data_IF_338915551178
#
_entry.id   IF_338915551178
#
_cell.length_a   1.000
_cell.length_b   1.000
_cell.length_c   1.000
_cell.angle_alpha   90.00
_cell.angle_beta   90.00
_cell.angle_gamma   90.00
#
_symmetry.space_group_name_H-M   'P 1'
#
loop_
_entity.id
_entity.type
_entity.pdbx_description
1 polymer ?
#
# COMPACT_ATOMS: atom_id res chain seq x y z
N UNK A 1 -57.22 -74.27 -9.78
CA UNK A 1 -57.98 -73.49 -11.03
C UNK A 1 -57.99 -72.09 -11.35
N UNK A 2 -57.33 -71.40 -12.22
CA UNK A 2 -57.15 -70.28 -12.64
C UNK A 2 -55.53 -69.71 -12.63
N UNK A 3 -54.65 -69.81 -13.77
CA UNK A 3 -54.16 -69.06 -14.48
C UNK A 3 -53.41 -67.86 -14.02
N UNK A 4 -52.15 -67.89 -13.78
CA UNK A 4 -51.13 -67.05 -13.52
C UNK A 4 -51.13 -66.09 -14.74
N UNK A 5 -50.72 -64.66 -14.59
CA UNK A 5 -50.61 -63.38 -15.42
C UNK A 5 -49.35 -62.48 -15.01
N UNK A 6 -48.43 -62.63 -15.64
CA UNK A 6 -47.11 -62.36 -15.56
C UNK A 6 -47.21 -60.69 -16.02
N UNK A 7 -47.16 -59.94 -15.04
CA UNK A 7 -47.27 -58.25 -15.46
C UNK A 7 -45.90 -57.76 -15.67
N UNK A 8 -45.09 -57.36 -16.34
CA UNK A 8 -43.66 -56.63 -16.26
C UNK A 8 -44.28 -55.30 -16.26
N UNK A 9 -44.01 -55.01 -15.11
CA UNK A 9 -43.79 -53.72 -14.81
C UNK A 9 -42.53 -52.84 -15.06
N UNK A 10 -42.16 -52.18 -15.94
CA UNK A 10 -40.64 -51.62 -16.40
C UNK A 10 -41.03 -50.76 -15.25
N UNK A 11 -40.34 -50.31 -14.26
CA UNK A 11 -39.82 -49.09 -13.56
C UNK A 11 -38.75 -48.13 -13.86
N UNK A 12 -39.36 -47.29 -14.60
CA UNK A 12 -38.56 -46.26 -14.58
C UNK A 12 -37.70 -45.22 -13.51
N UNK A 13 -37.00 -45.26 -12.97
CA UNK A 13 -36.54 -44.90 -12.09
C UNK A 13 -35.48 -43.42 -12.43
N UNK A 14 -36.53 -42.03 -12.05
CA UNK A 14 -36.55 -40.99 -12.76
C UNK A 14 -35.05 -40.31 -11.48
N UNK A 15 -33.66 -40.69 -11.94
CA UNK A 15 -32.90 -39.98 -11.25
C UNK A 15 -32.88 -38.78 -11.57
N UNK A 16 -33.23 -37.88 -10.70
CA UNK A 16 -33.19 -36.35 -10.83
C UNK A 16 -31.43 -35.84 -10.39
N UNK A 17 -30.87 -36.39 -11.05
CA UNK A 17 -29.80 -35.58 -11.15
C UNK A 17 -29.70 -34.32 -10.69
N UNK A 18 -29.59 -33.20 -9.34
CA UNK A 18 -29.36 -32.38 -8.83
C UNK A 18 -28.21 -31.64 -9.67
N UNK A 19 -28.02 -31.81 -11.04
CA UNK A 19 -26.66 -30.80 -11.49
C UNK A 19 -26.39 -29.38 -10.95
N UNK A 20 -25.93 -29.05 -10.06
CA UNK A 20 -25.55 -27.79 -9.30
C UNK A 20 -25.26 -26.97 -10.47
N UNK A 21 -25.89 -25.99 -11.35
CA UNK A 21 -25.32 -25.34 -12.11
C UNK A 21 -24.58 -23.97 -11.70
N UNK A 22 -23.08 -23.93 -11.59
CA UNK A 22 -22.45 -23.25 -11.60
C UNK A 22 -22.39 -22.25 -12.58
N UNK A 23 -22.52 -20.81 -12.02
CA UNK A 23 -22.53 -20.07 -12.80
C UNK A 23 -21.25 -20.05 -13.63
N UNK A 24 -20.90 -20.01 -15.06
CA UNK A 24 -19.45 -19.84 -15.82
C UNK A 24 -19.07 -18.92 -15.64
N UNK A 25 -17.52 -19.15 -14.99
CA UNK A 25 -16.82 -18.24 -14.62
C UNK A 25 -15.93 -17.46 -16.10
N UNK A 26 -16.41 -16.01 -16.22
CA UNK A 26 -15.83 -14.90 -16.98
C UNK A 26 -14.57 -15.00 -16.52
N UNK A 27 -13.41 -15.67 -17.77
CA UNK A 27 -12.16 -15.37 -17.40
C UNK A 27 -11.25 -15.91 -16.39
N UNK A 28 -11.41 -17.52 -16.27
CA UNK A 28 -11.13 -18.23 -14.67
C UNK A 28 -9.66 -17.98 -14.49
N UNK A 29 -9.18 -17.23 -15.44
CA UNK A 29 -7.08 -17.25 -15.32
C UNK A 29 -7.05 -15.33 -14.02
N UNK A 30 -8.47 -14.91 -15.04
CA UNK A 30 -8.26 -13.40 -14.55
C UNK A 30 -8.93 -13.19 -13.24
N UNK A 31 -8.30 -11.98 -12.41
CA UNK A 31 -8.92 -10.89 -11.64
C UNK A 31 -9.32 -9.93 -11.61
N UNK A 32 -10.49 -9.21 -11.70
CA UNK A 32 -10.69 -7.81 -12.06
C UNK A 32 -11.18 -7.20 -11.06
N UNK A 33 -10.79 -6.34 -10.76
CA UNK A 33 -10.99 -4.84 -9.63
C UNK A 33 -11.43 -3.64 -10.49
N UNK A 34 -12.58 -3.05 -9.99
CA UNK A 34 -12.54 -1.94 -10.12
C UNK A 34 -12.71 -0.71 -9.47
N UNK A 35 -11.67 0.18 -9.56
CA UNK A 35 -11.63 0.89 -8.16
C UNK A 35 -11.68 2.10 -8.82
N UNK A 36 -11.35 3.36 -7.69
CA UNK A 36 -11.85 4.72 -8.22
C UNK A 36 -10.49 5.57 -8.18
N UNK A 37 -8.64 4.70 -8.05
CA UNK A 37 -7.64 5.07 -7.38
C UNK A 37 -6.63 4.77 -8.21
N UNK A 38 -5.96 5.88 -9.45
CA UNK A 38 -4.62 5.44 -9.50
C UNK A 38 -3.60 5.87 -8.53
N UNK A 39 -2.58 5.53 -8.99
CA UNK A 39 -0.84 5.90 -8.47
C UNK A 39 -0.59 7.45 -9.63
N UNK A 40 0.34 7.92 -8.87
CA UNK A 40 1.31 8.78 -9.86
C UNK A 40 2.29 8.33 -9.88
N UNK A 41 3.06 7.67 -9.70
CA UNK A 41 4.18 6.90 -8.96
C UNK A 41 3.96 5.21 -8.76
N UNK A 42 5.19 5.01 -9.39
CA UNK A 42 5.57 3.22 -8.79
C UNK A 42 6.83 3.01 -8.11
N UNK A 43 7.65 4.12 -7.87
CA UNK A 43 8.60 4.53 -7.11
C UNK A 43 8.27 4.48 -5.22
N UNK A 44 8.68 2.76 -4.73
CA UNK A 44 8.12 2.80 -2.80
C UNK A 44 8.75 4.45 -2.58
N UNK A 45 9.71 5.13 -2.94
CA UNK A 45 9.81 6.14 -2.10
C UNK A 45 8.98 7.26 -1.94
N UNK A 46 8.66 7.28 -2.77
CA UNK A 46 7.40 8.29 -3.09
C UNK A 46 6.08 8.23 -2.59
N UNK A 47 5.64 6.91 -3.06
CA UNK A 47 4.39 6.34 -2.42
C UNK A 47 3.62 6.47 -1.09
N UNK A 48 2.54 6.81 -0.87
CA UNK A 48 2.53 7.37 0.48
C UNK A 48 0.77 7.32 0.90
N UNK A 49 0.21 6.88 -0.47
CA UNK A 49 -0.98 6.50 -0.21
C UNK A 49 -1.31 4.91 -0.09
N UNK A 50 -2.54 4.99 0.54
CA UNK A 50 -3.42 3.12 0.41
C UNK A 50 -3.51 2.68 -0.75
N UNK A 51 -4.03 3.47 -1.91
CA UNK A 51 -4.43 2.98 -3.18
C UNK A 51 -2.99 2.91 -3.57
N UNK A 52 -2.28 3.18 -3.85
CA UNK A 52 -1.04 3.30 -4.38
C UNK A 52 0.23 2.02 -3.27
N UNK A 53 0.33 2.06 -2.32
CA UNK A 53 0.64 0.79 -1.28
C UNK A 53 -0.08 -0.40 -1.70
N UNK A 54 -1.01 -0.72 -2.14
CA UNK A 54 -1.98 -1.94 -2.37
C UNK A 54 -1.12 -2.56 -3.75
N UNK A 55 -1.22 -1.46 -4.88
CA UNK A 55 -0.28 -2.04 -5.76
C UNK A 55 1.00 -2.61 -5.45
N UNK A 56 1.71 -1.62 -4.66
CA UNK A 56 3.42 -1.89 -4.76
C UNK A 56 3.42 -3.04 -4.22
N UNK A 57 2.98 -3.64 -3.21
CA UNK A 57 2.91 -4.55 -2.48
C UNK A 57 2.17 -6.25 -3.28
N UNK A 58 1.77 -5.70 -4.35
CA UNK A 58 2.27 -6.82 -5.65
C UNK A 58 2.91 -7.19 -6.40
N UNK A 59 4.00 -6.19 -6.03
CA UNK A 59 4.84 -5.91 -7.31
C UNK A 59 6.01 -6.12 -6.51
N UNK A 60 6.35 -5.49 -5.36
CA UNK A 60 7.72 -5.27 -4.48
C UNK A 60 7.47 -5.83 -2.92
N UNK A 61 8.45 -6.47 -1.75
CA UNK A 61 8.20 -7.30 -0.90
C UNK A 61 9.32 -6.33 0.25
N UNK A 62 9.19 -6.24 1.12
CA UNK A 62 9.50 -5.92 2.41
C UNK A 62 10.23 -7.36 3.09
N UNK A 63 11.53 -6.71 4.03
CA UNK A 63 12.16 -7.81 4.62
C UNK A 63 11.04 -8.57 5.98
N UNK A 64 9.79 -7.63 6.56
CA UNK A 64 8.80 -8.50 6.92
C UNK A 64 7.51 -7.64 6.48
N UNK A 65 6.34 -8.24 7.07
CA UNK A 65 5.46 -7.73 7.09
C UNK A 65 4.41 -8.33 8.05
N UNK A 66 2.58 -7.59 8.17
CA UNK A 66 2.18 -7.80 8.70
C UNK A 66 1.69 -9.16 8.53
N UNK A 67 1.43 -9.95 9.70
CA UNK A 67 0.89 -11.42 9.66
C UNK A 67 -0.75 -11.55 9.66
N UNK A 68 -1.14 -11.74 8.93
CA UNK A 68 -2.51 -11.81 8.64
C UNK A 68 -3.30 -12.50 9.97
N UNK A 69 -4.47 -12.29 10.50
CA UNK A 69 -5.02 -10.81 10.06
C UNK A 69 -4.36 -9.81 11.14
N UNK A 70 -3.33 -10.09 11.50
CA UNK A 70 -3.24 -8.95 12.68
C UNK A 70 -2.58 -7.62 12.15
N UNK A 71 -2.56 -6.98 13.02
CA UNK A 71 -1.46 -5.13 12.70
C UNK A 71 -0.71 -4.86 13.38
N UNK A 72 -0.45 -5.95 14.22
CA UNK A 72 0.36 -5.60 15.40
C UNK A 72 1.47 -6.83 15.58
N UNK A 73 1.62 -8.29 14.45
CA UNK A 73 2.13 -9.25 14.89
C UNK A 73 2.85 -9.45 13.09
N UNK A 74 4.15 -9.71 12.97
CA UNK A 74 4.64 -9.68 11.73
C UNK A 74 5.17 -11.39 11.17
N UNK A 75 5.52 -11.29 10.04
CA UNK A 75 5.87 -12.19 9.73
C UNK A 75 6.90 -12.24 8.83
N UNK A 76 8.02 -13.20 8.41
CA UNK A 76 9.31 -12.89 7.61
C UNK A 76 8.56 -12.96 5.95
N UNK A 77 9.19 -12.14 5.42
CA UNK A 77 9.11 -11.88 3.96
C UNK A 77 10.25 -11.80 3.35
N UNK A 78 11.01 -11.30 3.19
CA UNK A 78 12.69 -11.27 1.96
C UNK A 78 13.42 -11.83 3.80
N UNK A 79 13.35 -11.45 5.00
CA UNK A 79 13.94 -11.96 5.92
C UNK A 79 13.50 -12.97 6.00
N UNK A 80 14.08 -14.27 6.73
CA UNK A 80 14.48 -15.43 7.13
C UNK A 80 13.00 -15.66 8.35
N UNK A 81 13.65 -14.71 9.19
CA UNK A 81 12.88 -14.53 10.51
C UNK A 81 12.76 -13.17 10.77
N UNK A 82 11.53 -12.91 11.85
CA UNK A 82 10.96 -11.49 12.34
C UNK A 82 12.50 -11.35 13.47
N UNK A 83 12.83 -10.00 13.41
CA UNK A 83 13.86 -9.83 14.84
C UNK A 83 13.18 -9.83 15.98
N UNK A 84 13.98 -10.32 16.88
CA UNK A 84 13.38 -10.36 18.36
C UNK A 84 15.09 -10.13 19.30
N UNK A 85 14.51 -9.76 20.60
CA UNK A 85 15.88 -9.77 21.80
C UNK A 85 15.90 -11.38 21.65
N UNK A 86 14.74 -12.14 21.85
CA UNK A 86 15.11 -13.35 22.64
C UNK A 86 15.66 -14.32 21.13
N UNK A 87 15.57 -14.12 20.03
CA UNK A 87 16.36 -14.51 19.26
C UNK A 87 17.40 -14.11 18.21
N UNK A 88 18.19 -12.91 19.45
CA UNK A 88 19.29 -12.33 18.99
C UNK A 88 19.39 -10.94 18.09
N UNK A 89 18.12 -11.01 17.29
CA UNK A 89 17.57 -10.01 15.71
C UNK A 89 17.78 -9.07 16.88
N UNK A 90 17.37 -8.72 17.87
CA UNK A 90 16.97 -6.87 18.44
C UNK A 90 18.13 -7.07 19.23
N UNK A 91 19.43 -6.00 19.61
CA UNK A 91 19.95 -6.17 21.09
C UNK A 91 18.97 -5.57 22.02
N UNK A 92 19.67 -5.69 23.34
CA UNK A 92 19.09 -5.70 24.50
C UNK A 92 18.80 -4.04 24.97
N UNK A 93 19.81 -2.95 23.92
CA UNK A 93 19.59 -1.89 24.35
C UNK A 93 18.49 -0.86 23.11
N UNK A 94 17.72 -2.20 22.38
CA UNK A 94 16.82 -1.66 21.08
C UNK A 94 17.14 -1.01 19.95
N UNK A 95 18.82 -0.59 19.79
CA UNK A 95 19.30 -0.05 18.69
C UNK A 95 19.85 -0.84 17.57
N UNK A 96 19.72 -2.03 17.72
CA UNK A 96 20.24 -2.95 16.78
C UNK A 96 19.30 -4.03 16.23
N UNK A 97 18.90 -3.82 15.15
CA UNK A 97 18.60 -5.07 13.93
C UNK A 97 19.12 -5.26 13.30
N UNK A 98 19.00 -6.99 13.37
CA UNK A 98 19.55 -8.13 12.71
C UNK A 98 18.32 -8.80 11.77
N UNK A 99 18.84 -8.71 10.63
CA UNK A 99 17.66 -9.55 9.72
C UNK A 99 18.44 -10.68 8.91
N UNK A 100 18.17 -11.89 8.88
CA UNK A 100 19.51 -12.55 8.05
C UNK A 100 18.38 -12.60 6.44
N UNK A 101 18.70 -12.76 5.61
CA UNK A 101 18.46 -12.42 4.21
C UNK A 101 18.14 -13.79 3.68
N UNK A 102 16.68 -14.00 3.15
CA UNK A 102 16.63 -15.07 2.37
C UNK A 102 16.65 -15.30 0.81
N UNK A 103 17.81 -16.86 0.85
CA UNK A 103 18.29 -16.89 -0.57
C UNK A 103 17.57 -16.99 -1.49
N UNK A 104 17.75 -17.34 -2.73
CA UNK A 104 17.00 -17.78 -4.12
C UNK A 104 15.89 -17.39 -4.32
N UNK A 105 15.39 -15.64 -3.74
CA UNK A 105 14.79 -15.20 -3.95
C UNK A 105 15.42 -14.39 -5.20
N UNK A 106 14.05 -13.79 -6.73
CA UNK A 106 14.93 -13.65 -7.75
C UNK A 106 14.14 -12.08 -7.73
N UNK A 107 14.64 -10.97 -8.66
CA UNK A 107 14.00 -10.12 -8.89
C UNK A 107 13.60 -10.39 -10.19
N UNK A 108 12.00 -9.71 -10.91
CA UNK A 108 10.90 -9.69 -11.65
C UNK A 108 12.18 -9.67 -13.13
N UNK A 109 13.00 -9.00 -13.38
CA UNK A 109 13.78 -8.75 -14.82
C UNK A 109 15.28 -9.43 -14.70
N UNK A 110 15.11 -10.67 -13.68
CA UNK A 110 15.89 -11.11 -13.34
C UNK A 110 17.06 -11.01 -12.07
N UNK A 111 18.78 -11.55 -11.99
CA UNK A 111 19.17 -10.97 -10.69
C UNK A 111 18.24 -11.57 -9.56
N UNK A 112 19.68 -12.20 -8.55
CA UNK A 112 19.27 -12.76 -7.14
C UNK A 112 19.26 -11.32 -5.95
N UNK A 113 18.01 -11.84 -5.47
CA UNK A 113 18.20 -11.20 -4.11
C UNK A 113 19.60 -11.11 -3.40
N UNK A 114 20.43 -9.73 -2.76
CA UNK A 114 21.18 -9.61 -2.03
C UNK A 114 21.56 -8.73 -0.73
N UNK A 115 21.72 -8.93 0.05
CA UNK A 115 21.94 -8.19 1.07
C UNK A 115 22.05 -6.75 0.74
N UNK A 116 22.96 -6.75 -0.10
CA UNK A 116 23.42 -5.23 -0.61
C UNK A 116 22.35 -4.72 -1.18
N UNK A 117 21.37 -5.01 -2.21
CA UNK A 117 20.22 -4.80 -2.62
C UNK A 117 19.38 -4.01 -1.26
N UNK A 118 18.96 -4.53 -0.09
CA UNK A 118 18.43 -4.03 1.23
C UNK A 118 19.12 -2.84 1.32
N UNK A 119 20.68 -2.75 1.63
CA UNK A 119 21.65 -1.58 2.14
C UNK A 119 20.79 -0.57 1.23
N UNK A 120 21.39 -0.66 -0.66
CA UNK A 120 20.90 0.11 -1.32
C UNK A 120 19.81 0.47 -0.91
N UNK A 121 18.68 -0.09 -1.21
CA UNK A 121 17.40 0.58 -1.00
C UNK A 121 17.01 1.43 0.22
N UNK A 122 17.02 1.08 1.26
CA UNK A 122 17.46 2.00 2.40
C UNK A 122 17.66 2.99 2.07
N UNK A 123 19.00 3.14 1.95
CA UNK A 123 20.20 4.17 1.43
C UNK A 123 19.98 5.30 0.16
N UNK A 124 19.08 4.47 -0.57
CA UNK A 124 18.44 5.29 -1.82
C UNK A 124 17.38 5.81 -1.74
N UNK A 125 16.23 5.27 -0.84
CA UNK A 125 15.16 5.88 0.03
C UNK A 125 15.47 6.68 0.66
N UNK A 126 16.12 6.96 1.71
CA UNK A 126 16.14 8.08 2.46
C UNK A 126 17.05 9.37 2.04
N UNK A 127 18.11 9.05 1.02
CA UNK A 127 18.71 9.92 0.39
C UNK A 127 18.13 11.07 -0.51
N UNK A 128 17.12 9.60 -1.28
CA UNK A 128 15.76 10.37 -2.09
C UNK A 128 15.31 11.71 -1.32
N UNK A 129 14.89 11.23 -0.37
CA UNK A 129 13.94 12.38 0.50
C UNK A 129 12.71 12.75 -0.42
N UNK A 130 11.51 12.42 -1.15
CA UNK A 130 10.96 13.06 -1.91
C UNK A 130 10.21 14.01 -1.26
N UNK A 131 9.73 15.00 -1.95
CA UNK A 131 8.98 16.19 -1.29
C UNK A 131 7.62 15.63 -0.97
N UNK A 132 7.18 15.10 0.60
CA UNK A 132 5.49 14.86 0.63
C UNK A 132 5.47 13.59 0.85
N UNK A 133 6.40 12.93 0.81
CA UNK A 133 6.98 11.21 0.64
C UNK A 133 6.88 10.61 2.18
N UNK A 134 6.53 9.33 2.30
CA UNK A 134 6.62 8.40 3.32
C UNK A 134 8.20 8.59 4.57
N UNK A 135 9.57 8.97 3.65
CA UNK A 135 10.66 8.81 4.02
C UNK A 135 10.60 9.21 5.47
N UNK A 136 9.98 10.53 6.00
CA UNK A 136 10.35 10.86 7.00
C UNK A 136 10.17 9.60 8.76
N UNK A 137 9.20 8.52 8.12
CA UNK A 137 9.16 7.67 9.10
C UNK A 137 10.87 6.48 9.26
N UNK A 138 11.18 6.41 7.84
CA UNK A 138 12.57 5.70 7.81
C UNK A 138 13.69 7.17 8.69
N UNK A 139 13.98 7.41 7.92
CA UNK A 139 14.49 9.14 8.56
C UNK A 139 14.90 9.06 9.49
N UNK A 140 13.85 9.46 10.53
CA UNK A 140 13.45 9.37 11.83
C UNK A 140 13.70 8.30 12.99
N UNK A 141 13.73 6.95 12.69
CA UNK A 141 13.71 6.17 13.05
C UNK A 141 15.13 5.91 13.29
N UNK A 142 15.91 5.76 11.85
CA UNK A 142 17.09 5.53 11.57
C UNK A 142 18.35 6.84 11.74
N UNK A 143 18.26 7.51 11.85
CA UNK A 143 19.00 8.89 11.96
C UNK A 143 18.53 9.93 13.04
N UNK A 144 17.55 10.09 13.56
CA UNK A 144 16.92 10.81 14.21
C UNK A 144 16.62 12.21 13.76
N UNK A 145 16.44 12.79 12.57
CA UNK A 145 15.77 13.56 11.99
C UNK A 145 14.70 13.21 11.17
N UNK A 146 13.43 13.60 10.87
CA UNK A 146 12.10 13.68 10.08
C UNK A 146 12.41 13.58 8.49
N UNK A 147 13.63 14.50 8.45
CA UNK A 147 14.00 14.99 7.11
C UNK A 147 15.58 14.64 6.44
N UNK A 148 16.07 14.84 5.39
CA UNK A 148 17.49 15.10 4.93
C UNK A 148 17.83 16.85 5.15
N UNK A 149 16.78 17.67 4.75
CA UNK A 149 16.57 19.00 4.38
C UNK A 149 16.17 19.70 5.59
N UNK A 150 15.99 21.13 5.64
CA UNK A 150 15.37 22.18 5.94
C UNK A 150 15.47 23.50 4.68
N UNK A 151 14.17 23.39 4.36
CA UNK A 151 13.72 24.32 3.55
C UNK A 151 14.94 23.73 2.05
N UNK A 152 16.09 25.05 2.10
CA UNK A 152 17.20 24.17 0.66
C UNK A 152 18.33 23.92 1.70
N UNK A 153 18.54 23.87 2.86
CA UNK A 153 19.81 23.56 3.93
C UNK A 153 19.61 22.20 3.84
N UNK A 154 20.39 21.53 3.56
CA UNK A 154 20.54 20.12 4.08
C UNK A 154 20.91 19.93 5.64
N UNK A 155 20.57 18.81 6.70
CA UNK A 155 20.52 18.65 7.91
C UNK A 155 22.37 18.21 7.99
N UNK A 156 22.65 18.34 9.33
CA UNK A 156 24.02 18.35 9.71
C UNK A 156 24.62 16.57 9.25
N UNK A 157 25.01 16.46 8.72
CA UNK A 157 25.75 15.34 8.69
C UNK A 157 24.82 14.07 8.44
N UNK A 158 23.90 14.15 7.86
CA UNK A 158 22.45 13.44 7.49
C UNK A 158 22.97 12.16 7.09
N UNK A 159 23.90 12.68 5.75
CA UNK A 159 23.90 11.70 4.50
C UNK A 159 24.79 10.78 5.10
N UNK A 160 25.66 10.81 6.26
CA UNK A 160 26.70 10.02 6.83
C UNK A 160 25.75 9.67 7.93
N UNK A 161 25.23 10.04 8.62
CA UNK A 161 24.24 9.15 9.78
C UNK A 161 23.19 8.24 8.32
N UNK A 162 23.15 8.52 7.33
CA UNK A 162 22.07 7.79 6.63
C UNK A 162 23.26 6.31 6.54
N UNK A 163 24.32 6.57 5.90
CA UNK A 163 25.37 5.58 5.82
C UNK A 163 25.69 4.69 6.61
N UNK A 164 25.78 4.97 7.94
CA UNK A 164 26.09 4.21 8.71
C UNK A 164 24.41 3.26 9.70
N UNK A 165 23.50 4.13 9.32
CA UNK A 165 22.29 3.50 9.52
C UNK A 165 21.93 2.20 9.56
N UNK A 166 22.84 1.66 7.99
CA UNK A 166 21.89 0.55 7.39
C UNK A 166 23.34 -0.18 6.82
N UNK A 167 23.72 -1.31 7.12
CA UNK A 167 25.44 -2.07 6.69
C UNK A 167 24.91 -3.60 6.08
N UNK A 168 25.31 -3.99 5.00
CA UNK A 168 25.27 -6.07 5.02
C UNK A 168 26.85 -6.51 5.34
N UNK A 169 26.35 -7.77 6.34
CA UNK A 169 27.63 -8.15 6.44
C UNK A 169 27.53 -9.80 6.52
N UNK A 170 28.05 -10.33 5.62
CA UNK A 170 27.48 -11.76 4.84
C UNK A 170 26.36 -11.58 4.64
N UNK A 171 25.23 -12.73 5.21
CA UNK A 171 24.15 -13.05 4.76
C UNK A 171 22.95 -12.02 5.60
N UNK A 172 23.59 -10.99 6.24
CA UNK A 172 22.40 -10.33 7.23
C UNK A 172 22.94 -8.36 6.80
N UNK A 173 21.51 -7.96 6.93
CA UNK A 173 21.53 -7.15 6.56
C UNK A 173 20.94 -6.07 8.75
N UNK A 174 22.01 -5.11 9.06
CA UNK A 174 21.90 -4.85 9.94
C UNK A 174 21.52 -3.22 10.08
N UNK A 175 20.63 -3.11 11.01
CA UNK A 175 20.05 -1.39 11.35
C UNK A 175 20.65 -0.86 12.72
N UNK A 176 20.96 0.20 12.10
CA UNK A 176 21.32 1.18 13.63
C UNK A 176 21.03 1.91 13.89
N UNK A 177 20.06 1.95 15.14
CA UNK A 177 19.49 3.17 14.96
C UNK A 177 19.75 4.20 16.25
N UNK A 178 19.73 5.68 16.77
CA UNK A 178 20.53 6.35 17.46
C UNK A 178 19.93 6.39 18.87
N UNK A 179 18.59 5.57 19.05
CA UNK A 179 17.80 5.56 20.08
C UNK A 179 16.45 4.06 19.99
N UNK A 180 16.41 3.38 20.91
CA UNK A 180 15.24 2.43 21.07
C UNK A 180 14.00 3.12 20.05
N UNK A 181 13.69 2.55 19.04
CA UNK A 181 12.24 2.91 18.55
C UNK A 181 11.29 2.34 18.30
N UNK A 182 10.52 2.01 18.95
CA UNK A 182 9.57 0.57 18.80
C UNK A 182 8.45 0.35 17.67
N UNK A 183 8.05 1.49 17.13
CA UNK A 183 7.52 1.67 15.37
C UNK A 183 8.12 0.79 14.57
N UNK A 184 9.38 0.76 14.87
CA UNK A 184 10.44 0.71 13.34
C UNK A 184 9.83 -1.07 12.74
N UNK A 185 9.55 -1.75 13.64
CA UNK A 185 8.74 -2.94 13.14
C UNK A 185 7.33 -2.57 11.94
N UNK A 186 7.26 -1.79 12.73
CA UNK A 186 5.55 -1.20 11.44
C UNK A 186 6.10 -0.55 10.33
N UNK A 187 7.02 0.39 10.32
CA UNK A 187 7.32 0.52 9.53
C UNK A 187 7.84 0.02 8.16
N UNK A 188 8.75 -1.12 8.37
CA UNK A 188 9.18 -1.63 7.74
C UNK A 188 8.47 -2.55 7.15
N UNK A 189 7.01 -2.56 7.51
CA UNK A 189 5.99 -3.30 6.96
C UNK A 189 5.39 -2.45 5.80
N UNK A 190 5.76 -0.91 5.54
CA UNK A 190 5.34 0.07 4.72
C UNK A 190 5.78 0.33 3.40
N UNK A 191 5.14 0.03 2.34
CA UNK A 191 5.89 0.09 0.70
C UNK A 191 6.76 1.32 0.91
N UNK A 192 7.52 1.94 1.52
CA UNK A 192 8.54 2.64 1.84
C UNK A 192 9.70 1.86 1.91
N UNK A 193 9.82 0.88 2.63
CA UNK A 193 10.57 -0.13 3.33
C UNK A 193 11.09 -1.24 2.13
N UNK A 194 10.64 -0.87 0.49
CA UNK A 194 10.23 -2.00 -0.12
C UNK A 194 11.76 -2.43 -0.57
N UNK A 195 12.27 -3.46 -1.06
CA UNK A 195 13.28 -3.74 -1.39
C UNK A 195 13.77 -3.37 -3.01
N UNK A 196 14.53 -3.04 -3.91
CA UNK A 196 14.87 -2.64 -4.89
C UNK A 196 15.97 -3.66 -5.49
N UNK A 197 16.07 -4.29 -6.57
CA UNK A 197 17.31 -4.70 -7.13
C UNK A 197 18.21 -3.03 -7.34
N UNK A 198 19.25 -3.07 -6.82
CA UNK A 198 20.04 -2.33 -6.79
C UNK A 198 21.16 -1.99 -8.00
N UNK A 199 21.71 -3.20 -9.00
CA UNK A 199 21.84 -2.93 -9.70
C UNK A 199 21.08 -2.13 -11.18
N UNK A 200 19.73 -2.55 -11.46
CA UNK A 200 18.88 -2.46 -12.33
C UNK A 200 18.21 -1.13 -11.85
N UNK A 201 18.06 -0.44 -10.43
CA UNK A 201 18.04 0.84 -10.03
C UNK A 201 18.59 1.75 -10.38
N UNK A 202 20.03 1.67 -10.30
CA UNK A 202 21.35 2.24 -10.83
C UNK A 202 21.20 2.34 -12.16
N UNK A 203 20.59 1.37 -13.01
CA UNK A 203 20.85 1.54 -14.18
C UNK A 203 19.70 2.17 -14.64
N UNK A 204 18.86 2.30 -14.49
CA UNK A 204 17.55 3.08 -14.60
C UNK A 204 17.54 4.22 -13.95
N UNK A 205 18.64 4.84 -13.48
CA UNK A 205 19.37 6.83 -13.10
C UNK A 205 18.52 6.62 -11.38
N UNK A 206 18.70 5.86 -10.71
CA UNK A 206 18.67 6.12 -9.34
C UNK A 206 20.04 6.09 -8.72
N UNK A 207 20.44 6.75 -7.92
CA UNK A 207 21.16 7.16 -7.28
C UNK A 207 21.95 5.83 -7.05
N UNK A 208 23.38 6.36 -7.44
CA UNK A 208 24.64 5.67 -7.88
C UNK A 208 25.00 4.75 -6.63
N UNK A 209 25.37 4.80 -5.77
CA UNK A 209 25.34 4.34 -4.40
C UNK A 209 26.78 4.67 -3.84
N UNK A 210 26.69 6.01 -4.23
CA UNK A 210 28.20 6.94 -4.05
C UNK A 210 28.18 8.09 -2.77
N UNK A 211 28.15 7.65 -1.36
CA UNK A 211 27.71 8.80 -0.54
C UNK A 211 27.90 10.34 -0.56
N UNK A 212 29.31 10.19 -1.83
CA UNK A 212 30.26 11.76 -1.77
C UNK A 212 29.14 12.42 -2.31
N UNK A 213 28.15 11.64 -3.59
CA UNK A 213 27.08 12.49 -4.59
C UNK A 213 26.12 12.65 -3.58
N UNK A 214 25.74 11.96 -2.87
CA UNK A 214 23.74 11.75 -2.13
C UNK A 214 23.29 13.52 -2.28
N UNK A 215 24.08 14.54 -1.74
CA UNK A 215 23.48 15.51 -2.31
C UNK A 215 22.40 16.05 -3.20
N UNK A 216 23.26 15.15 -4.58
CA UNK A 216 23.26 15.53 -5.77
C UNK A 216 21.76 15.44 -6.45
N UNK A 217 21.41 13.88 -5.47
CA UNK A 217 20.12 12.88 -5.82
C UNK A 217 19.23 13.23 -5.00
N UNK A 218 18.93 14.19 -4.22
CA UNK A 218 18.22 14.39 -2.84
C UNK A 218 17.27 15.48 -3.86
N UNK A 219 15.90 14.80 -3.07
CA UNK A 219 14.72 15.92 -3.51
C UNK A 219 14.64 15.96 -5.10
N UNK A 220 14.26 14.42 -6.08
CA UNK A 220 14.12 14.24 -7.02
C UNK A 220 12.81 15.31 -7.52
N UNK A 221 12.51 15.95 -8.70
CA UNK A 221 11.77 16.82 -8.67
C UNK A 221 10.58 16.14 -9.29
N UNK A 222 9.33 16.65 -9.08
CA UNK A 222 7.69 16.15 -8.86
C UNK A 222 7.31 15.41 -10.36
N UNK A 223 7.27 13.89 -10.46
CA UNK A 223 6.99 13.32 -11.54
C UNK A 223 8.14 12.92 -12.52
N UNK A 224 9.40 13.59 -12.09
CA UNK A 224 10.46 13.05 -12.60
C UNK A 224 11.39 12.18 -11.91
N UNK A 225 10.58 11.00 -10.78
CA UNK A 225 10.88 10.04 -10.01
C UNK A 225 11.65 9.02 -11.43
N UNK A 226 13.05 8.37 -11.73
CA UNK A 226 13.50 7.26 -12.47
C UNK A 226 12.54 5.73 -12.17
N UNK A 227 12.11 5.55 -11.66
CA UNK A 227 11.31 4.92 -10.93
C UNK A 227 9.71 5.04 -11.51
N UNK A 228 9.45 6.38 -11.73
CA UNK A 228 8.17 6.73 -12.11
C UNK A 228 6.87 5.64 -12.39
N UNK A 229 7.40 5.02 -13.92
CA UNK A 229 6.45 3.95 -14.53
C UNK A 229 6.74 2.62 -15.05
N UNK A 230 8.12 2.46 -14.05
CA UNK A 230 8.74 1.03 -14.55
C UNK A 230 9.11 0.16 -13.02
N UNK A 231 9.18 -0.88 -12.63
CA UNK A 231 9.05 -1.61 -11.93
C UNK A 231 10.07 -2.90 -11.64
N UNK A 232 10.75 -3.29 -10.35
CA UNK A 232 11.47 -4.49 -10.81
C UNK A 232 11.30 -4.77 -9.20
N UNK A 233 10.49 -5.95 -8.98
CA UNK A 233 10.37 -6.10 -7.67
C UNK A 233 10.38 -8.04 -7.41
N UNK A 234 10.41 -8.24 -6.38
CA UNK A 234 10.34 -9.91 -5.89
C UNK A 234 9.08 -10.28 -5.57
N UNK A 235 7.97 -9.75 -5.86
CA UNK A 235 6.55 -10.03 -5.57
C UNK A 235 6.17 -11.37 -6.52
N UNK A 236 4.34 -11.45 -5.96
CA UNK A 236 4.16 -12.70 -6.91
C UNK A 236 4.11 -12.61 -7.91
N UNK A 237 3.83 -11.04 -8.24
CA UNK A 237 3.54 -10.50 -9.49
C UNK A 237 4.10 -9.53 -10.29
N UNK A 238 4.74 -9.27 -11.68
CA UNK A 238 5.13 -8.12 -11.75
C UNK A 238 4.16 -6.87 -12.66
N UNK A 239 4.48 -5.97 -13.12
CA UNK A 239 3.78 -5.15 -14.05
C UNK A 239 3.60 -5.19 -15.50
N UNK A 240 2.51 -5.65 -15.89
CA UNK A 240 2.49 -5.94 -17.33
C UNK A 240 2.33 -4.49 -17.96
N UNK A 241 1.31 -3.80 -17.91
CA UNK A 241 1.25 -2.82 -18.00
C UNK A 241 0.42 -1.94 -17.16
N UNK A 242 1.23 -0.44 -16.77
CA UNK A 242 0.21 0.52 -16.48
C UNK A 242 -0.46 1.93 -17.56
N UNK A 243 -1.50 2.21 -18.00
CA UNK A 243 -2.15 2.98 -18.52
C UNK A 243 -2.98 3.83 -17.57
N UNK A 244 -2.35 5.30 -17.55
CA UNK A 244 -2.45 6.23 -16.44
C UNK A 244 -3.93 6.53 -16.57
N UNK A 245 -4.85 6.58 -15.43
CA UNK A 245 -6.38 6.74 -15.32
C UNK A 245 -7.20 5.82 -16.10
N UNK A 246 -6.61 4.91 -16.95
CA UNK A 246 -7.56 3.63 -17.46
C UNK A 246 -7.38 2.25 -16.57
N UNK A 247 -6.04 1.64 -16.06
CA UNK A 247 -5.74 0.76 -15.57
C UNK A 247 -4.58 0.43 -15.76
N UNK A 248 -4.40 -1.09 -14.18
CA UNK A 248 -3.03 -1.74 -14.26
C UNK A 248 -3.29 -3.14 -14.65
N UNK A 249 -2.16 -3.62 -15.04
CA UNK A 249 -2.44 -5.02 -15.66
C UNK A 249 -0.91 -5.73 -14.76
N UNK A 250 -1.85 -6.58 -14.17
CA UNK A 250 -0.01 -7.55 -13.24
C UNK A 250 -0.32 -8.91 -13.99
N UNK A 251 0.73 -9.38 -14.31
CA UNK A 251 0.94 -10.74 -14.51
C UNK A 251 1.63 -12.20 -13.36
N UNK A 252 1.33 -12.89 -13.26
CA UNK A 252 1.86 -13.55 -12.10
C UNK A 252 3.15 -13.96 -12.61
N UNK A 253 4.23 -13.73 -11.18
CA UNK A 253 5.76 -14.25 -11.51
C UNK A 253 5.85 -15.09 -11.14
N UNK A 254 5.94 -16.45 -12.58
CA UNK A 254 5.69 -17.79 -12.24
C UNK A 254 7.55 -17.70 -11.34
N UNK A 255 8.76 -17.21 -11.23
CA UNK A 255 9.87 -17.41 -10.78
C UNK A 255 9.74 -17.26 -8.94
N UNK A 256 8.54 -16.25 -8.67
CA UNK A 256 8.20 -16.11 -7.53
C UNK A 256 8.25 -17.17 -6.55
N UNK A 257 9.41 -16.81 -5.53
CA UNK A 257 9.93 -17.66 -4.32
C UNK A 257 9.12 -18.33 -3.22
N UNK A 258 8.14 -17.75 -3.14
CA UNK A 258 6.81 -18.06 -2.61
C UNK A 258 6.03 -19.45 -2.70
N UNK A 259 5.00 -19.28 -2.26
CA UNK A 259 3.86 -19.81 -2.97
C UNK A 259 2.99 -19.11 -3.79
N UNK A 260 2.97 -20.13 -5.27
CA UNK A 260 2.78 -19.85 -6.47
C UNK A 260 1.48 -19.38 -6.70
N UNK A 261 1.10 -17.73 -6.80
CA UNK A 261 -0.17 -17.33 -7.37
C UNK A 261 -1.19 -18.27 -7.92
N UNK A 262 -2.21 -18.25 -7.65
CA UNK A 262 -3.34 -19.10 -8.41
C UNK A 262 -3.85 -18.23 -9.45
N UNK A 263 -4.51 -17.01 -9.51
CA UNK A 263 -4.51 -16.27 -10.84
C UNK A 263 -3.07 -15.71 -11.29
N UNK A 264 -3.57 -16.18 -12.93
CA UNK A 264 -2.57 -15.39 -13.79
C UNK A 264 -2.14 -14.17 -13.93
N UNK A 265 -3.43 -13.46 -13.98
CA UNK A 265 -3.40 -11.94 -14.54
C UNK A 265 -4.53 -10.91 -13.42
N UNK A 266 -4.66 -10.27 -13.01
CA UNK A 266 -4.87 -9.34 -12.01
C UNK A 266 -5.17 -7.61 -13.05
N UNK A 267 -6.13 -7.36 -13.29
CA UNK A 267 -6.57 -5.92 -13.60
C UNK A 267 -7.03 -5.22 -12.68
N UNK A 268 -6.25 -3.56 -12.55
CA UNK A 268 -7.15 -2.85 -11.84
C UNK A 268 -8.03 -1.76 -12.18
N UNK A 269 -8.91 -2.08 -12.60
CA UNK A 269 -9.46 -0.76 -13.25
C UNK A 269 -10.07 0.43 -12.89
N UNK A 270 -9.75 1.64 -13.45
CA UNK A 270 -9.81 3.06 -12.91
C UNK A 270 -11.61 3.32 -13.58
N UNK A 271 -12.45 3.51 -12.75
CA UNK A 271 -13.94 3.28 -12.99
C UNK A 271 -14.27 4.19 -11.68
N UNK A 272 -13.92 5.94 -12.40
CA UNK A 272 -14.81 7.02 -11.52
C UNK A 272 -16.07 6.54 -10.73
N UNK A 273 -17.01 6.63 -11.91
CA UNK A 273 -18.27 6.39 -11.90
C UNK A 273 -19.16 5.28 -11.14
N UNK A 274 -19.46 5.24 -9.81
CA UNK A 274 -20.06 4.27 -8.95
C UNK A 274 -20.91 2.77 -9.94
N UNK A 275 -22.15 3.83 -10.41
CA UNK A 275 -22.98 3.00 -11.50
C UNK A 275 -22.56 2.03 -12.35
N UNK A 276 -21.54 2.52 -13.19
CA UNK A 276 -20.51 1.98 -13.89
C UNK A 276 -19.84 0.75 -13.57
N UNK A 277 -18.99 0.88 -12.14
CA UNK A 277 -18.65 -0.58 -11.06
C UNK A 277 -19.92 -1.00 -11.25
N UNK A 278 -21.08 -0.93 -10.25
CA UNK A 278 -22.12 -1.83 -10.35
C UNK A 278 -22.51 -2.50 -11.65
N UNK A 279 -22.66 -2.18 -12.96
CA UNK A 279 -22.75 -2.87 -13.89
C UNK A 279 -21.54 -4.01 -14.05
N UNK A 280 -20.80 -3.45 -14.00
CA UNK A 280 -19.20 -4.35 -14.29
C UNK A 280 -20.12 -5.35 -13.39
N UNK A 281 -19.87 -5.48 -11.72
CA UNK A 281 -20.02 -6.80 -11.01
C UNK A 281 -21.21 -7.30 -11.46
N UNK A 282 -22.50 -6.55 -11.35
CA UNK A 282 -23.87 -7.50 -11.92
C UNK A 282 -23.22 -8.15 -13.24
N UNK A 283 -22.43 -7.86 -14.09
CA UNK A 283 -22.44 -8.51 -15.96
C UNK A 283 -21.33 -9.45 -15.62
N UNK A 284 -20.68 -9.49 -14.07
CA UNK A 284 -19.41 -10.87 -14.27
C UNK A 284 -17.98 -9.98 -14.78
N UNK A 285 -17.81 -8.56 -14.96
CA UNK A 285 -17.13 -7.85 -16.03
C UNK A 285 -15.92 -7.30 -14.90
N UNK A 286 -16.14 -7.69 -13.41
CA UNK A 286 -15.53 -7.22 -12.12
C UNK A 286 -15.66 -8.65 -11.15
N UNK A 287 -14.85 -9.08 -10.26
CA UNK A 287 -15.07 -9.64 -9.67
C UNK A 287 -14.59 -8.58 -8.03
N UNK A 288 -14.45 -7.67 -8.42
CA UNK A 288 -14.86 -7.05 -6.65
C UNK A 288 -14.49 -5.59 -7.31
N UNK A 289 -15.11 -4.67 -6.63
CA UNK A 289 -15.64 -3.28 -6.85
C UNK A 289 -15.47 -2.52 -5.72
N UNK A 290 -14.73 -1.29 -5.59
CA UNK A 290 -14.70 -0.26 -5.13
C UNK A 290 -16.47 0.25 -4.50
N UNK A 291 -16.85 0.51 -3.18
CA UNK A 291 -18.30 0.40 -2.97
C UNK A 291 -17.75 1.46 -2.16
N UNK A 292 -18.51 3.11 -2.05
CA UNK A 292 -18.47 4.06 -1.04
C UNK A 292 -19.75 3.44 -0.26
N UNK A 293 -19.42 3.98 1.54
CA UNK A 293 -20.22 3.92 2.16
C UNK A 293 -21.85 3.92 1.78
N UNK A 294 -21.80 5.12 1.63
CA UNK A 294 -23.50 5.75 0.96
C UNK A 294 -24.02 4.52 0.08
N UNK A 295 -23.52 3.91 -0.77
CA UNK A 295 -23.85 3.12 -1.87
C UNK A 295 -23.90 1.49 -1.01
N UNK A 296 -23.82 1.50 0.11
CA UNK A 296 -23.31 0.47 0.66
C UNK A 296 -24.99 -0.99 0.50
N UNK A 297 -25.66 -0.14 0.73
CA UNK A 297 -27.47 -0.82 0.53
C UNK A 297 -27.58 -1.22 -0.67
N UNK A 298 -27.01 -1.17 -1.94
CA UNK A 298 -27.43 -1.55 -3.18
C UNK A 298 -26.94 -2.74 -3.42
N UNK A 299 -25.61 -3.28 -2.52
CA UNK A 299 -25.15 -4.28 -2.85
C UNK A 299 -25.28 -5.44 -1.89
N UNK A 300 -25.55 -4.82 -0.58
CA UNK A 300 -26.21 -5.82 0.39
C UNK A 300 -27.39 -7.02 0.11
N UNK A 301 -27.62 -7.95 -0.20
CA UNK A 301 -28.29 -8.38 -0.20
C UNK A 301 -28.19 -9.53 -1.91
N UNK A 302 -27.38 -8.90 -2.67
CA UNK A 302 -27.05 -8.91 -4.06
C UNK A 302 -26.69 -10.30 -4.12
N UNK A 303 -27.13 -11.21 -4.43
CA UNK A 303 -26.80 -12.89 -5.16
C UNK A 303 -25.23 -12.79 -5.54
N UNK A 304 -24.72 -13.74 -5.05
CA UNK A 304 -22.98 -14.00 -5.78
C UNK A 304 -22.35 -13.27 -5.19
N UNK A 305 -22.53 -11.89 -4.49
CA UNK A 305 -21.80 -10.97 -3.46
C UNK A 305 -21.78 -11.30 -2.20
N UNK A 306 -20.67 -11.37 -1.79
CA UNK A 306 -19.87 -11.25 -0.91
C UNK A 306 -19.78 -10.21 0.38
N UNK A 307 -19.94 -9.51 1.12
CA UNK A 307 -19.61 -9.04 1.53
C UNK A 307 -18.78 -8.90 3.34
N UNK A 308 -18.13 -8.26 3.45
CA UNK A 308 -17.14 -8.46 4.85
C UNK A 308 -16.60 -6.96 5.52
N UNK A 309 -17.70 -7.28 6.37
CA UNK A 309 -17.25 -5.98 7.51
C UNK A 309 -16.29 -6.37 8.62
N UNK A 310 -15.40 -5.64 8.79
CA UNK A 310 -14.18 -5.21 9.09
C UNK A 310 -13.49 -4.51 10.42
N UNK A 311 -13.17 -4.16 11.43
CA UNK A 311 -12.65 -3.01 12.31
C UNK A 311 -11.50 -2.63 11.37
N UNK A 312 -11.00 -0.95 11.11
CA UNK A 312 -10.10 -0.64 10.73
C UNK A 312 -9.49 0.45 11.88
N UNK A 313 -8.18 0.13 11.56
CA UNK A 313 -7.24 1.13 11.87
C UNK A 313 -7.28 2.70 11.45
N UNK A 314 -8.12 3.47 11.00
CA UNK A 314 -8.40 4.47 10.35
C UNK A 314 -9.05 5.45 10.84
N UNK A 315 -8.61 6.68 10.96
CA UNK A 315 -9.20 7.97 11.34
C UNK A 315 -9.24 8.94 10.49
N UNK A 316 -10.73 9.24 10.18
CA UNK A 316 -10.72 10.81 9.27
C UNK A 316 -11.16 11.82 10.11
N UNK A 317 -10.66 13.06 9.37
CA UNK A 317 -10.75 14.21 10.17
C UNK A 317 -10.64 15.57 9.61
N UNK A 318 -10.93 16.69 9.64
CA UNK A 318 -10.89 17.70 8.98
C UNK A 318 -9.48 18.75 9.55
N UNK A 319 -8.59 18.72 9.04
CA UNK A 319 -7.42 19.51 9.55
C UNK A 319 -7.51 20.79 9.29
N UNK A 320 -7.40 21.32 10.61
CA UNK A 320 -8.06 23.43 10.75
C UNK A 320 -6.30 24.03 11.26
N UNK A 321 -5.32 23.19 10.97
CA UNK A 321 -4.12 23.78 11.29
C UNK A 321 -3.01 24.04 10.07
N UNK A 322 -3.98 23.97 9.19
CA UNK A 322 -3.01 24.02 7.88
C UNK A 322 -3.07 25.86 7.30
N UNK A 323 -1.88 26.33 7.09
CA UNK A 323 -1.73 27.88 6.28
C UNK A 323 -2.57 27.68 5.16
N UNK A 324 -3.72 28.65 4.84
CA UNK A 324 -4.30 28.90 3.64
C UNK A 324 -3.55 29.60 2.83
N UNK A 325 -3.47 29.49 1.65
CA UNK A 325 -2.74 29.84 0.85
C UNK A 325 -3.87 31.18 0.01
N UNK A 326 -3.78 32.22 0.27
CA UNK A 326 -4.57 33.64 -0.20
C UNK A 326 -4.84 33.44 -2.18
N UNK A 327 -2.97 32.84 -2.41
CA UNK A 327 -3.05 33.51 -4.03
C UNK A 327 -3.66 32.47 -5.08
N UNK A 328 -4.57 33.49 -5.68
CA UNK A 328 -5.43 32.41 -6.32
C UNK A 328 -6.69 31.25 -5.68
N UNK A 329 -6.84 31.56 -4.70
CA UNK A 329 -7.85 30.61 -3.56
C UNK A 329 -8.99 31.26 -3.33
N UNK A 330 -10.17 31.05 -4.71
CA UNK A 330 -11.36 31.79 -4.15
C UNK A 330 -12.50 31.62 -2.91
N UNK A 331 -11.72 30.55 -2.22
CA UNK A 331 -12.49 29.98 -0.95
C UNK A 331 -12.68 30.72 0.02
N UNK A 332 -11.12 31.76 0.24
CA UNK A 332 -11.32 32.63 1.29
C UNK A 332 -12.12 33.88 0.75
N UNK A 333 -12.87 33.93 -0.24
CA UNK A 333 -13.91 35.34 -0.74
C UNK A 333 -13.23 36.38 -0.15
N UNK A 334 -13.28 37.61 0.48
CA UNK A 334 -12.67 39.00 0.77
C UNK A 334 -11.53 39.01 1.61
N UNK A 335 -10.73 37.80 1.96
CA UNK A 335 -9.55 37.25 2.69
C UNK A 335 -9.70 38.28 3.95
N UNK A 336 -10.97 38.39 4.16
CA UNK A 336 -11.24 39.18 5.72
C UNK A 336 -12.28 39.03 6.42
N UNK A 337 -12.68 38.73 7.76
CA UNK A 337 -13.45 38.20 8.54
C UNK A 337 -14.83 39.16 8.69
N UNK A 338 -15.58 39.59 7.66
CA UNK A 338 -16.54 40.31 6.74
C UNK A 338 -17.96 39.77 6.50
N UNK A 339 -17.88 38.28 6.25
CA UNK A 339 -19.11 37.81 6.23
C UNK A 339 -18.86 37.88 4.29
N UNK A 340 -18.31 38.13 3.77
CA UNK A 340 -17.95 37.75 2.41
C UNK A 340 -16.69 36.76 2.22
N UNK A 341 -16.39 36.83 3.47
CA UNK A 341 -14.69 35.63 3.69
C UNK A 341 -14.11 35.62 4.94
N UNK A 342 -12.82 34.60 5.37
CA UNK A 342 -12.10 35.15 5.72
C UNK A 342 -10.60 34.72 5.31
N UNK A 343 -9.98 35.77 6.99
CA UNK A 343 -8.48 35.69 6.80
C UNK A 343 -7.83 34.81 6.69
N UNK A 344 -6.64 34.39 5.61
CA UNK A 344 -5.88 33.21 5.68
C UNK A 344 -5.49 32.29 7.07
N UNK A 345 -5.71 33.30 7.89
CA UNK A 345 -4.61 32.88 9.33
C UNK A 345 -6.30 32.39 10.25
N UNK A 346 -7.31 32.30 9.79
CA UNK A 346 -8.56 32.36 10.28
C UNK A 346 -8.58 31.10 11.14
N UNK A 347 -7.70 29.87 10.55
CA UNK A 347 -8.21 28.80 12.22
C UNK A 347 -6.90 29.07 13.06
N UNK A 348 -6.12 30.47 12.79
CA UNK A 348 -5.06 30.38 13.72
C UNK A 348 -5.23 30.32 15.52
N UNK A 349 -6.90 31.22 15.36
CA UNK A 349 -7.24 30.85 16.72
C UNK A 349 -7.81 29.48 17.20
N UNK A 350 -7.50 28.78 18.17
CA UNK A 350 -7.94 27.73 19.24
C UNK A 350 -9.43 27.83 19.45
N UNK A 351 -10.00 29.54 19.31
CA UNK A 351 -11.44 29.44 19.85
C UNK A 351 -11.66 29.38 18.89
N UNK A 352 -11.78 29.84 17.28
CA UNK A 352 -12.24 29.55 16.57
C UNK A 352 -12.64 27.80 16.42
N UNK A 353 -11.28 27.15 16.12
CA UNK A 353 -11.03 25.89 15.81
C UNK A 353 -12.17 24.48 17.25
N UNK A 354 -11.85 25.43 18.38
CA UNK A 354 -12.88 25.05 19.44
C UNK A 354 -14.60 25.11 18.73
N UNK A 355 -14.85 26.05 18.67
CA UNK A 355 -16.26 26.56 18.02
C UNK A 355 -16.59 25.39 16.50
N UNK A 356 -16.01 25.31 15.91
CA UNK A 356 -15.91 24.14 15.11
C UNK A 356 -16.30 22.84 15.61
N UNK A 357 -15.81 22.51 16.77
CA UNK A 357 -15.78 21.07 17.35
C UNK A 357 -17.05 21.35 17.74
N UNK A 358 -17.23 22.34 18.51
CA UNK A 358 -18.83 22.42 19.10
C UNK A 358 -20.16 22.27 18.47
N UNK A 359 -19.41 22.88 17.11
CA UNK A 359 -20.91 23.27 15.95
C UNK A 359 -20.89 22.16 15.23
N UNK A 360 -20.27 20.66 15.26
CA UNK A 360 -20.24 19.37 14.94
C UNK A 360 -21.29 18.62 15.34
N UNK A 361 -21.80 18.47 14.29
CA UNK A 361 -23.24 17.33 14.83
C UNK A 361 -22.36 16.19 14.95
N UNK A 362 -21.80 15.13 15.39
CA UNK A 362 -21.37 14.12 15.58
C UNK A 362 -22.44 12.78 15.10
N UNK A 363 -23.26 13.28 15.62
CA UNK A 363 -24.44 11.53 15.79
C UNK A 363 -25.20 11.99 14.25
N UNK A 364 -25.47 12.85 13.96
CA UNK A 364 -25.88 13.27 12.70
C UNK A 364 -25.10 12.55 11.51
N UNK A 365 -23.69 13.09 11.55
CA UNK A 365 -22.83 12.33 10.57
C UNK A 365 -22.24 11.13 10.50
N UNK A 366 -22.98 10.09 11.91
CA UNK A 366 -21.96 8.71 12.47
C UNK A 366 -23.42 8.03 11.71
N UNK A 367 -24.62 8.56 12.06
CA UNK A 367 -26.39 8.16 11.10
C UNK A 367 -25.78 8.44 10.19
N UNK A 368 -25.78 9.35 9.13
CA UNK A 368 -26.28 9.71 8.07
C UNK A 368 -25.02 9.55 7.08
N UNK A 369 -24.00 9.83 7.15
CA UNK A 369 -23.26 9.65 6.30
C UNK A 369 -22.23 8.22 6.23
N UNK A 370 -22.19 8.35 7.76
CA UNK A 370 -21.22 6.92 7.92
C UNK A 370 -21.80 5.51 7.85
N UNK A 371 -23.43 5.90 8.16
CA UNK A 371 -24.55 4.23 7.93
C UNK A 371 -23.82 3.97 9.28
N UNK A 372 -24.06 4.09 10.51
CA UNK A 372 -23.54 3.89 11.83
C UNK A 372 -21.65 2.83 11.51
N UNK A 373 -21.05 2.92 10.21
CA UNK A 373 -19.43 2.35 10.21
C UNK A 373 -18.52 3.77 10.56
N UNK A 374 -17.99 3.96 11.68
CA UNK A 374 -17.65 4.61 12.97
C UNK A 374 -17.63 4.66 13.99
N UNK A 375 -16.81 5.19 14.76
CA UNK A 375 -16.91 5.98 16.16
C UNK A 375 -16.30 7.55 16.22
N UNK A 376 -16.70 8.10 17.13
CA UNK A 376 -15.71 9.39 17.36
C UNK A 376 -15.14 9.57 18.42
#
# INVERSE_FOLDING_TARGET
MKKLLFILGLSLVFVMGVTTTYAQVKNPDTFVLADIGSVETLDPAKVYDNAGAAKLYTIYQNLIFFKDPYTDQYSPILATQVPSVENGGISADGKTYTFTIRKGVKFHEGGDLTPEDVVYSFKRAMISDPAGGPMWMMLEALTGSDTTRNDDKFVPDIFEKIDKAVEAKGDKVILHLPKAYPPLLGILCYSAAAVLDKEWAIANGCWDGNIANAAKYNKPAEGKEPLRAIANGTGPYTLRLWETSKQFVFERFDGYWGPKAKIKTAIVKYVPEHATRMLMLKAGDADRIHVGKTFLHEVEGMKGVKITKLPQLAVTGALFCQKIDPTGNPSIGSGKLDGDGIPPDFFSDINVRKAFMHAYDADTFLKEVLNGLGSL
#
